data_IF_771287140538
#
_entry.id   IF_771287140538
#
_cell.length_a   1.000
_cell.length_b   1.000
_cell.length_c   1.000
_cell.angle_alpha   90.00
_cell.angle_beta   90.00
_cell.angle_gamma   90.00
#
_symmetry.space_group_name_H-M   'P 1'
#
loop_
_entity.id
_entity.type
_entity.pdbx_description
1 polymer ?
#
# COMPACT_ATOMS: atom_id res chain seq x y z
N UNK A 1 -4.35 -4.03 13.83
CA UNK A 1 -5.74 -5.48 13.90
C UNK A 1 -6.16 -5.28 12.51
N UNK A 2 -6.91 -6.88 12.14
CA UNK A 2 -7.47 -6.85 11.25
C UNK A 2 -8.78 -7.33 11.29
N UNK A 3 -9.71 -7.39 10.47
CA UNK A 3 -11.31 -7.37 10.37
C UNK A 3 -11.93 -8.88 9.83
N UNK A 4 -12.07 -9.87 10.31
CA UNK A 4 -12.11 -10.83 9.41
C UNK A 4 -14.05 -11.32 8.74
N UNK A 5 -14.06 -11.96 8.16
CA UNK A 5 -15.65 -12.30 7.27
C UNK A 5 -15.94 -13.16 6.81
N UNK A 6 -16.76 -13.85 6.72
CA UNK A 6 -17.04 -15.52 5.17
C UNK A 6 -17.64 -14.44 4.17
N UNK A 7 -17.95 -13.62 4.39
CA UNK A 7 -18.88 -12.46 2.95
C UNK A 7 -18.05 -11.52 2.89
N UNK A 8 -17.94 -11.50 1.42
CA UNK A 8 -17.81 -9.52 1.16
C UNK A 8 -17.94 -8.86 1.42
N UNK A 9 -16.84 -7.93 2.20
CA UNK A 9 -16.93 -6.95 3.39
C UNK A 9 -18.24 -6.04 1.62
N UNK A 10 -19.03 -5.48 2.28
CA UNK A 10 -20.31 -4.65 2.40
C UNK A 10 -19.13 -2.77 2.52
N UNK A 11 -19.98 -1.59 1.86
CA UNK A 11 -19.50 -0.76 2.53
C UNK A 11 -19.64 -0.14 3.36
N UNK A 12 -20.89 -0.35 4.25
CA UNK A 12 -21.35 -0.54 5.35
C UNK A 12 -20.07 -0.95 6.38
N UNK A 13 -19.57 -2.43 6.14
CA UNK A 13 -18.56 -3.18 7.31
C UNK A 13 -17.51 -2.82 7.24
N UNK A 14 -16.72 -1.81 5.96
CA UNK A 14 -15.78 -1.19 5.79
C UNK A 14 -15.60 0.40 6.67
N UNK A 15 -16.58 0.57 6.42
CA UNK A 15 -16.88 1.86 7.74
C UNK A 15 -16.45 1.24 8.83
N UNK A 16 -17.03 0.57 9.38
CA UNK A 16 -16.95 -0.10 10.50
C UNK A 16 -15.66 -0.16 10.50
N UNK A 17 -14.98 -0.69 10.41
CA UNK A 17 -13.61 -1.38 10.11
C UNK A 17 -12.38 0.04 9.70
N UNK A 18 -13.01 0.67 9.08
CA UNK A 18 -12.00 2.45 8.73
C UNK A 18 -12.09 3.05 10.75
N UNK A 19 -13.36 3.38 11.10
CA UNK A 19 -14.10 4.14 12.02
C UNK A 19 -13.03 3.61 13.59
N UNK A 20 -12.87 2.32 13.30
CA UNK A 20 -12.52 1.31 14.54
C UNK A 20 -10.86 1.48 14.05
N UNK A 21 -10.23 1.78 13.11
CA UNK A 21 -9.01 1.43 12.87
C UNK A 21 -8.34 3.34 13.48
N UNK A 22 -9.20 4.48 12.87
CA UNK A 22 -9.52 5.30 13.37
C UNK A 22 -9.38 5.88 14.72
N UNK A 23 -9.65 4.74 15.75
CA UNK A 23 -10.15 5.37 17.00
C UNK A 23 -9.27 4.74 18.05
N UNK A 24 -8.51 3.37 17.57
CA UNK A 24 -7.87 2.64 18.38
C UNK A 24 -6.78 2.81 17.92
N UNK A 25 -5.98 2.56 16.82
CA UNK A 25 -4.54 2.74 16.17
C UNK A 25 -5.11 1.72 15.05
N UNK A 26 -3.73 1.56 13.96
CA UNK A 26 -3.65 0.36 13.28
C UNK A 26 -2.78 -0.68 13.32
N UNK A 27 -2.45 -1.09 11.50
CA UNK A 27 -2.07 -2.45 12.11
C UNK A 27 -0.22 -2.60 12.24
N UNK A 28 0.62 -1.82 11.95
CA UNK A 28 1.60 -1.24 12.16
C UNK A 28 2.45 -0.25 12.68
N UNK A 29 3.44 -0.26 13.37
CA UNK A 29 4.19 -0.11 14.88
C UNK A 29 4.44 1.52 14.33
N UNK A 30 4.58 2.20 14.97
CA UNK A 30 4.65 3.86 15.38
C UNK A 30 5.91 4.12 14.50
N UNK A 31 6.86 3.66 15.28
CA UNK A 31 7.92 4.00 14.89
C UNK A 31 8.78 3.75 13.12
N UNK A 32 7.73 2.58 12.47
CA UNK A 32 8.08 2.47 11.41
C UNK A 32 7.00 3.66 10.22
N UNK A 33 6.22 4.12 10.79
CA UNK A 33 5.44 5.36 9.67
C UNK A 33 6.39 6.13 8.90
N UNK A 34 6.46 6.32 7.80
CA UNK A 34 7.25 6.85 7.08
C UNK A 34 8.54 6.84 6.73
N UNK A 35 8.70 5.46 6.89
CA UNK A 35 10.54 4.43 6.78
C UNK A 35 10.51 4.19 5.37
N UNK A 36 9.48 4.50 4.40
CA UNK A 36 9.19 4.50 3.11
C UNK A 36 9.11 5.86 2.14
N UNK A 37 9.12 6.86 2.91
CA UNK A 37 8.49 8.14 2.13
C UNK A 37 9.40 8.65 1.23
N UNK A 38 11.15 8.53 1.88
CA UNK A 38 11.57 8.46 0.92
C UNK A 38 11.99 6.81 -0.18
N UNK A 39 11.58 6.82 -1.22
CA UNK A 39 11.97 5.97 -2.37
C UNK A 39 13.37 5.07 -1.92
N UNK A 40 13.31 4.45 -2.05
CA UNK A 40 14.58 3.33 -1.85
C UNK A 40 15.06 3.80 -3.18
N UNK A 41 16.31 3.95 -2.80
CA UNK A 41 17.17 4.10 -4.84
C UNK A 41 17.05 2.66 -5.11
N UNK A 42 16.71 3.22 -6.27
CA UNK A 42 16.23 2.03 -7.83
C UNK A 42 17.75 1.14 -7.40
N UNK A 43 17.40 -0.08 -6.95
CA UNK A 43 18.73 -0.52 -6.78
C UNK A 43 19.70 -0.71 -7.81
N UNK A 44 20.92 -0.31 -8.19
CA UNK A 44 22.43 -0.71 -8.73
C UNK A 44 22.24 -2.27 -9.46
N UNK A 45 21.90 -1.66 -10.91
CA UNK A 45 21.86 -3.31 -11.50
C UNK A 45 23.74 -3.52 -11.56
N UNK A 46 23.92 -3.92 -10.47
CA UNK A 46 25.26 -5.11 -9.91
C UNK A 46 25.82 -6.14 -10.83
N UNK A 47 24.86 -6.54 -11.64
CA UNK A 47 25.31 -7.74 -12.42
C UNK A 47 25.34 -8.69 -11.87
N UNK A 48 25.18 -9.10 -10.50
CA UNK A 48 25.65 -10.30 -9.50
C UNK A 48 24.85 -10.11 -8.04
N UNK A 49 23.48 -10.96 -8.76
CA UNK A 49 22.18 -11.46 -7.81
C UNK A 49 21.38 -10.45 -6.69
N UNK A 50 20.38 -10.49 -7.78
CA UNK A 50 19.18 -9.70 -6.83
C UNK A 50 19.29 -8.60 -6.35
N UNK A 51 17.59 -7.72 -6.25
CA UNK A 51 17.91 -6.59 -5.93
C UNK A 51 17.64 -6.37 -4.18
N UNK A 52 18.72 -5.32 -3.73
CA UNK A 52 18.60 -5.23 -2.15
C UNK A 52 18.63 -3.79 -1.97
N UNK A 53 18.10 -3.89 -1.58
CA UNK A 53 18.08 -2.47 -0.50
C UNK A 53 19.35 -2.18 0.80
N UNK A 54 20.31 -1.86 0.71
CA UNK A 54 21.50 -2.01 1.51
C UNK A 54 21.51 -0.75 2.86
N UNK A 55 20.58 -0.04 2.58
CA UNK A 55 20.72 1.44 3.63
C UNK A 55 19.16 2.06 4.11
N UNK A 56 19.78 2.53 5.13
CA UNK A 56 17.96 2.97 5.53
C UNK A 56 17.07 2.55 6.65
N UNK A 57 16.25 3.56 7.34
CA UNK A 57 14.99 2.82 8.48
C UNK A 57 14.32 1.23 7.78
N UNK A 58 14.26 0.88 6.45
CA UNK A 58 14.11 -0.31 6.32
C UNK A 58 14.62 -1.52 6.78
N UNK A 59 15.97 -1.32 6.36
CA UNK A 59 17.09 -2.13 6.61
C UNK A 59 16.97 -3.08 8.11
N UNK A 60 17.09 -2.12 8.84
CA UNK A 60 16.58 -2.60 10.07
C UNK A 60 15.55 -3.60 10.74
N UNK A 61 14.79 -3.57 9.89
CA UNK A 61 13.40 -4.62 10.08
C UNK A 61 13.20 -5.40 9.40
N UNK A 62 12.66 -6.76 11.06
CA UNK A 62 12.59 -7.83 10.65
C UNK A 62 11.95 -8.60 9.73
N UNK A 63 10.75 -7.40 8.86
CA UNK A 63 9.77 -8.15 7.72
C UNK A 63 9.68 -6.69 6.46
N UNK A 64 11.05 -6.09 6.35
CA UNK A 64 10.61 -4.95 5.35
C UNK A 64 11.71 -5.47 3.94
N UNK A 65 12.37 -6.32 3.98
CA UNK A 65 12.75 -6.48 2.91
C UNK A 65 12.17 -7.62 1.93
N UNK A 66 11.51 -7.25 1.01
CA UNK A 66 10.70 -7.87 -0.06
C UNK A 66 10.39 -6.75 -0.82
N UNK A 67 11.05 -6.24 -1.96
CA UNK A 67 11.45 -5.20 -2.90
C UNK A 67 11.77 -6.00 -4.04
N UNK A 68 10.62 -5.56 -5.13
CA UNK A 68 10.63 -5.94 -6.60
C UNK A 68 10.37 -5.03 -7.49
N UNK A 69 11.05 -4.63 -8.64
CA UNK A 69 11.22 -3.37 -9.56
C UNK A 69 10.31 -4.52 -11.04
N UNK A 70 9.96 -3.80 -11.85
CA UNK A 70 9.27 -4.40 -12.91
C UNK A 70 9.13 -2.68 -13.35
N UNK A 71 9.60 -2.59 -14.96
CA UNK A 71 9.60 -2.13 -15.91
C UNK A 71 7.88 -1.79 -16.38
N UNK A 72 7.16 -0.72 -16.00
CA UNK A 72 5.81 -0.61 -16.44
C UNK A 72 5.61 0.59 -17.62
N UNK A 73 6.59 1.20 -18.23
CA UNK A 73 6.22 2.26 -19.22
C UNK A 73 7.36 3.27 -19.61
N UNK A 74 7.32 3.71 -20.81
CA UNK A 74 8.45 4.99 -20.56
C UNK A 74 7.98 5.91 -21.06
N UNK A 75 8.31 7.12 -20.54
CA UNK A 75 8.14 8.65 -20.50
C UNK A 75 6.79 9.12 -19.98
N UNK A 76 6.55 10.27 -20.27
CA UNK A 76 5.72 10.90 -19.52
C UNK A 76 3.92 10.59 -19.80
N UNK A 77 3.70 10.21 -21.08
CA UNK A 77 2.04 8.93 -21.56
C UNK A 77 1.89 8.04 -20.12
N UNK A 78 2.75 7.21 -20.15
CA UNK A 78 2.71 5.94 -19.58
C UNK A 78 2.69 6.68 -17.75
N UNK A 79 3.70 7.46 -17.24
CA UNK A 79 3.67 7.84 -15.92
C UNK A 79 2.46 8.46 -15.55
N UNK A 80 1.42 9.65 -16.58
CA UNK A 80 0.25 9.94 -16.35
C UNK A 80 -1.01 9.03 -16.73
N UNK A 81 -0.62 8.04 -17.34
CA UNK A 81 -1.48 6.41 -17.06
C UNK A 81 -1.10 5.93 -15.81
N UNK A 82 0.16 5.39 -15.05
CA UNK A 82 0.31 4.67 -14.12
C UNK A 82 -0.29 5.41 -12.77
N UNK A 83 0.28 6.77 -12.94
CA UNK A 83 -0.53 8.04 -11.87
C UNK A 83 -2.06 8.11 -11.53
N UNK A 84 -2.65 7.87 -12.95
CA UNK A 84 -4.52 7.51 -12.75
C UNK A 84 -4.59 6.62 -12.27
N UNK A 85 -4.03 5.46 -12.37
CA UNK A 85 -4.31 3.88 -11.91
C UNK A 85 -3.87 4.04 -10.49
N UNK A 86 -2.71 4.77 -9.96
CA UNK A 86 -2.63 4.70 -8.57
C UNK A 86 -3.55 5.42 -7.88
N UNK A 87 -4.64 6.67 -8.61
CA UNK A 87 -5.12 7.48 -7.65
C UNK A 87 -6.54 6.99 -7.74
N UNK A 88 -6.36 5.58 -8.40
CA UNK A 88 -8.04 5.01 -8.56
C UNK A 88 -7.63 3.34 -7.33
N UNK A 89 -6.57 3.60 -7.04
CA UNK A 89 -6.31 2.22 -6.03
C UNK A 89 -5.95 0.84 -7.10
N UNK A 90 -5.79 1.15 -8.65
CA UNK A 90 -5.86 -0.10 -9.33
C UNK A 90 -4.76 -1.28 -9.23
N UNK A 91 -4.29 -1.08 -8.39
CA UNK A 91 -2.78 -1.68 -7.67
C UNK A 91 -3.53 -2.64 -6.79
N UNK A 92 -4.53 -2.41 -6.34
CA UNK A 92 -5.27 -3.36 -5.47
C UNK A 92 -6.34 -4.61 -5.94
N UNK A 93 -6.62 -3.85 -7.47
CA UNK A 93 -7.49 -4.84 -8.09
C UNK A 93 -7.72 -6.41 -8.33
N UNK A 94 -6.55 -6.84 -7.71
CA UNK A 94 -6.02 -8.15 -8.20
C UNK A 94 -7.02 -9.35 -8.04
N UNK A 95 -8.43 -9.38 -7.97
CA UNK A 95 -9.39 -10.69 -7.77
C UNK A 95 -9.39 -10.85 -6.61
N UNK A 96 -8.25 -11.46 -5.57
CA UNK A 96 -8.56 -11.64 -4.34
C UNK A 96 -8.10 -10.15 -3.58
N UNK A 97 -7.78 -9.14 -4.12
CA UNK A 97 -7.78 -8.19 -2.89
C UNK A 97 -8.39 -7.13 -3.85
N UNK A 98 -8.70 -6.22 -2.87
CA UNK A 98 -9.80 -4.31 -3.02
C UNK A 98 -9.97 -3.68 -2.49
N UNK A 99 -9.54 -1.83 -2.97
CA UNK A 99 -9.77 -0.42 -2.31
C UNK A 99 -11.00 -0.02 -3.28
N UNK A 100 -12.17 0.17 -2.55
CA UNK A 100 -12.86 1.04 -3.15
C UNK A 100 -12.36 2.35 -4.04
N UNK A 101 -12.24 2.40 -5.59
CA UNK A 101 -11.73 3.12 -6.40
C UNK A 101 -11.97 4.64 -5.88
N UNK A 102 -13.24 4.97 -5.49
CA UNK A 102 -13.77 6.29 -4.56
C UNK A 102 -12.69 6.57 -3.65
N UNK A 103 -12.03 6.07 -2.67
CA UNK A 103 -11.12 6.19 -1.84
C UNK A 103 -9.98 7.01 -2.01
N UNK A 104 -10.31 7.88 -0.78
CA UNK A 104 -9.18 9.36 -1.28
C UNK A 104 -7.65 8.71 -1.15
N UNK A 105 -7.13 9.62 -1.49
CA UNK A 105 -4.96 9.70 -1.63
C UNK A 105 -4.41 10.50 -1.09
N UNK A 106 -5.39 11.54 -0.27
CA UNK A 106 -4.68 12.82 0.26
C UNK A 106 -4.36 12.12 1.80
N UNK A 107 -3.18 12.69 2.24
CA UNK A 107 -2.54 12.12 3.78
C UNK A 107 -3.90 12.40 4.52
N UNK A 108 -3.89 11.72 5.82
CA UNK A 108 -5.12 11.62 6.25
C UNK A 108 -6.33 10.53 5.90
N UNK A 109 -6.61 10.62 4.00
CA UNK A 109 -7.43 9.54 3.66
C UNK A 109 -7.94 8.18 5.01
N UNK A 110 -9.16 7.83 5.12
CA UNK A 110 -9.05 6.49 5.68
C UNK A 110 -8.97 5.88 4.64
N UNK A 111 -8.33 4.03 4.81
CA UNK A 111 -8.82 3.21 3.62
C UNK A 111 -8.67 2.42 4.15
N UNK A 112 -9.57 1.23 3.69
CA UNK A 112 -9.70 -0.33 3.97
C UNK A 112 -9.31 -1.32 2.68
N UNK A 113 -8.42 -1.72 3.14
CA UNK A 113 -7.77 -2.86 1.94
C UNK A 113 -8.74 -3.71 2.36
N UNK A 114 -9.51 -4.84 1.21
CA UNK A 114 -10.10 -5.96 1.78
C UNK A 114 -9.49 -6.81 0.97
N UNK A 115 -9.24 -8.12 1.31
CA UNK A 115 -8.48 -9.25 0.47
C UNK A 115 -9.35 -10.33 1.17
N UNK A 116 -9.48 -11.71 0.17
CA UNK A 116 -9.97 -12.93 0.09
C UNK A 116 -9.16 -13.74 0.10
N UNK A 117 -8.97 -14.56 1.56
CA UNK A 117 -7.38 -15.37 1.40
C UNK A 117 -8.44 -16.70 1.91
N UNK A 118 -8.32 -17.55 0.73
CA UNK A 118 -8.85 -18.84 0.95
C UNK A 118 -10.24 -19.10 1.67
N UNK A 119 -10.99 -18.13 1.32
CA UNK A 119 -12.51 -17.86 1.48
C UNK A 119 -12.76 -17.34 2.66
N UNK A 120 -11.70 -16.89 3.18
CA UNK A 120 -11.91 -15.82 4.44
C UNK A 120 -11.88 -14.24 3.85
N UNK A 121 -12.79 -13.64 3.88
CA UNK A 121 -12.33 -11.75 3.75
C UNK A 121 -11.80 -11.34 5.03
N UNK A 122 -10.64 -10.33 4.94
CA UNK A 122 -10.07 -9.92 5.88
C UNK A 122 -10.55 -8.28 5.42
N UNK A 123 -10.57 -7.36 6.17
CA UNK A 123 -10.85 -5.97 6.06
C UNK A 123 -9.79 -5.63 7.05
N UNK A 124 -8.53 -5.13 6.29
CA UNK A 124 -7.57 -4.33 6.76
C UNK A 124 -7.74 -2.61 6.74
N UNK A 125 -8.08 -1.55 8.06
CA UNK A 125 -8.06 -0.36 8.25
C UNK A 125 -7.01 0.30 8.05
N UNK A 126 -6.48 0.94 7.57
CA UNK A 126 -5.40 1.81 6.78
C UNK A 126 -5.80 3.69 7.43
N UNK A 127 -4.80 4.19 7.09
CA UNK A 127 -4.86 5.82 6.72
C UNK A 127 -3.39 5.96 5.73
N UNK A 128 -3.94 7.10 4.69
CA UNK A 128 -2.60 7.96 3.88
C UNK A 128 -1.73 8.46 4.87
N UNK A 129 -0.87 7.78 5.65
CA UNK A 129 0.26 8.88 5.70
C UNK A 129 1.17 10.00 5.55
N UNK A 130 1.10 9.53 3.65
CA UNK A 130 1.58 11.04 3.25
C UNK A 130 2.05 10.83 1.51
N UNK A 131 1.38 11.75 1.08
CA UNK A 131 1.29 11.86 -0.67
C UNK A 131 2.01 12.66 -1.18
N UNK A 132 3.12 12.34 -1.67
CA UNK A 132 3.70 13.18 -2.12
C UNK A 132 4.22 12.39 -3.72
N UNK A 133 4.64 13.70 -4.57
CA UNK A 133 5.05 13.21 -5.70
C UNK A 133 6.34 13.57 -5.49
N UNK A 134 7.73 12.36 -6.34
CA UNK A 134 8.85 12.93 -6.10
C UNK A 134 8.64 13.79 -7.60
N UNK A 135 9.27 15.12 -7.54
CA UNK A 135 9.44 16.14 -8.29
C UNK A 135 10.73 15.56 -9.06
N UNK A 136 10.73 16.22 -10.27
CA UNK A 136 12.11 16.12 -11.42
C UNK A 136 13.28 15.85 -10.71
#
# INVERSE_FOLDING_TARGET
MVFLGLTRPTPASRRVAMDHGASRGYNYPEPHVGATRRAPHAPANDGVGGWRIADGPLASMPYARDATFVEIGRGAGDYARAKGMMRRWGHFQLGWSEVAPDTGVKEGDLVCVCANVAGVWIRNPLRVVYAEEAGP
#
